data_IF_993105518042
#
_entry.id   IF_993105518042
#
_cell.length_a   1.000
_cell.length_b   1.000
_cell.length_c   1.000
_cell.angle_alpha   90.00
_cell.angle_beta   90.00
_cell.angle_gamma   90.00
#
_symmetry.space_group_name_H-M   'P 1'
#
loop_
_entity.id
_entity.type
_entity.pdbx_description
1 polymer ?
#
# COMPACT_ATOMS: atom_id res chain seq x y z
N UNK A 1 -12.42 -7.31 -9.51
CA UNK A 1 -11.41 -8.27 -8.61
C UNK A 1 -10.10 -8.07 -8.91
N UNK A 2 -9.15 -7.72 -8.17
CA UNK A 2 -7.56 -7.53 -8.05
C UNK A 2 -7.32 -8.15 -9.16
N UNK A 3 -5.78 -7.97 -10.02
CA UNK A 3 -5.41 -8.59 -10.95
C UNK A 3 -4.63 -9.75 -9.63
N UNK A 4 -4.03 -10.59 -10.31
CA UNK A 4 -3.39 -11.45 -10.03
C UNK A 4 -1.68 -11.21 -8.93
N UNK A 5 -1.74 -9.81 -10.50
CA UNK A 5 -0.07 -9.40 -10.55
C UNK A 5 0.15 -8.35 -9.32
N UNK A 6 -0.95 -8.24 -8.46
CA UNK A 6 -1.25 -7.50 -7.14
C UNK A 6 -0.87 -8.70 -5.66
N UNK A 7 -0.63 -10.01 -5.95
CA UNK A 7 -0.85 -10.85 -4.64
C UNK A 7 0.89 -10.90 -4.98
N UNK A 8 1.73 -11.23 -3.70
CA UNK A 8 2.55 -11.95 -3.44
C UNK A 8 2.41 -13.20 -3.89
N UNK A 9 4.22 -13.62 -4.87
CA UNK A 9 4.12 -15.31 -5.58
C UNK A 9 4.53 -15.86 -3.84
N UNK A 10 4.84 -15.51 -3.42
CA UNK A 10 5.80 -16.24 -1.98
C UNK A 10 4.96 -16.53 -0.85
N UNK A 11 3.36 -16.03 -1.01
CA UNK A 11 2.18 -15.99 -0.14
C UNK A 11 0.66 -15.66 -0.69
N UNK A 12 0.41 -16.85 -0.87
CA UNK A 12 -1.21 -16.75 -1.67
C UNK A 12 -2.10 -16.10 -0.72
N UNK A 13 -2.47 -15.01 -1.11
CA UNK A 13 -3.58 -14.13 -0.67
C UNK A 13 -3.40 -12.70 -0.13
N UNK A 14 -1.76 -12.62 -0.06
CA UNK A 14 -1.55 -11.67 0.70
C UNK A 14 -0.98 -10.85 -0.51
N UNK A 15 -1.54 -9.47 -0.46
CA UNK A 15 -1.42 -8.31 -1.31
C UNK A 15 0.25 -7.88 -1.08
N UNK A 16 0.85 -7.81 -2.64
CA UNK A 16 2.54 -7.42 -2.19
C UNK A 16 2.77 -6.27 -2.22
N UNK A 17 3.81 -5.35 -1.86
CA UNK A 17 4.06 -3.83 -1.92
C UNK A 17 3.32 -3.40 -2.95
N UNK A 18 2.39 -2.68 -2.67
CA UNK A 18 1.29 -1.89 -3.89
C UNK A 18 2.36 -0.50 -4.30
N UNK A 19 3.02 0.41 -5.29
CA UNK A 19 3.03 1.64 -5.28
C UNK A 19 2.28 2.76 -5.31
N UNK A 20 2.17 3.52 -5.56
CA UNK A 20 1.01 5.42 -5.56
C UNK A 20 0.10 4.53 -6.22
N UNK A 21 0.52 4.52 -7.75
CA UNK A 21 -0.07 4.43 -8.84
C UNK A 21 -1.23 3.36 -8.35
N UNK A 22 -0.43 2.10 -7.94
CA UNK A 22 -1.32 1.11 -7.81
C UNK A 22 -2.00 0.70 -7.15
N UNK A 23 -1.85 1.55 -5.72
CA UNK A 23 -3.30 1.84 -4.79
C UNK A 23 -3.99 2.08 -5.32
N UNK A 24 -3.94 3.68 -5.67
CA UNK A 24 -4.69 4.55 -6.44
C UNK A 24 -5.83 3.73 -7.15
N UNK A 25 -5.25 2.94 -8.32
CA UNK A 25 -5.98 2.06 -9.75
C UNK A 25 -6.99 1.20 -8.89
N UNK A 26 -6.89 0.42 -7.69
CA UNK A 26 -7.63 0.14 -7.21
C UNK A 26 -9.14 0.58 -5.90
N UNK A 27 -8.48 1.81 -6.22
CA UNK A 27 -9.56 2.67 -5.37
C UNK A 27 -9.37 3.06 -3.66
N UNK A 28 -8.24 3.00 -3.68
CA UNK A 28 -7.33 3.03 -2.53
C UNK A 28 -6.79 5.01 -2.34
N UNK A 29 -8.32 5.94 -1.68
CA UNK A 29 -7.76 7.20 -2.14
C UNK A 29 -7.11 7.78 -0.36
N UNK A 30 -5.56 8.17 -0.53
CA UNK A 30 -5.23 8.86 0.85
C UNK A 30 -4.43 10.20 0.15
N UNK A 31 -4.46 10.60 0.77
CA UNK A 31 -3.14 12.24 1.56
C UNK A 31 -2.16 12.06 0.64
N UNK A 32 -1.07 13.13 0.26
CA UNK A 32 0.13 12.46 -0.08
C UNK A 32 1.13 12.35 1.36
N UNK A 33 2.00 11.25 0.38
CA UNK A 33 3.23 11.28 1.73
C UNK A 33 2.68 9.73 2.07
N UNK A 34 1.62 9.07 2.14
CA UNK A 34 1.44 8.03 2.39
C UNK A 34 2.32 6.52 1.44
N UNK A 35 3.18 6.03 2.39
CA UNK A 35 3.94 4.88 1.82
C UNK A 35 3.20 3.71 2.44
N UNK A 36 2.75 2.44 1.33
CA UNK A 36 2.58 1.10 1.79
C UNK A 36 3.75 0.97 2.01
N UNK A 37 4.31 0.35 3.60
CA UNK A 37 5.40 -0.24 3.77
C UNK A 37 5.57 -1.41 4.33
N UNK A 38 4.04 -2.50 4.67
CA UNK A 38 4.42 -3.55 5.20
C UNK A 38 2.92 -4.43 4.85
N UNK A 39 2.84 -5.67 5.09
CA UNK A 39 2.08 -6.72 4.56
C UNK A 39 1.69 -7.43 5.59
N UNK A 40 0.77 -7.53 5.95
CA UNK A 40 0.24 -8.36 7.50
C UNK A 40 -0.25 -9.88 6.85
N UNK A 41 0.24 -10.65 6.97
CA UNK A 41 -0.18 -11.99 6.38
C UNK A 41 -1.20 -12.44 7.03
N UNK A 42 -1.57 -12.37 8.14
CA UNK A 42 -2.60 -13.39 9.22
C UNK A 42 -4.19 -12.19 8.44
N UNK A 43 -4.05 -11.31 7.74
CA UNK A 43 -5.41 -10.70 7.47
C UNK A 43 -5.03 -10.01 6.00
N UNK A 44 -5.45 -10.12 4.53
CA UNK A 44 -5.26 -9.96 3.59
C UNK A 44 -5.52 -8.92 3.34
N UNK A 45 -6.43 -8.54 3.66
CA UNK A 45 -7.62 -7.05 4.10
C UNK A 45 -6.84 -5.84 4.31
N UNK A 46 -5.81 -5.88 5.16
CA UNK A 46 -5.36 -4.71 6.02
C UNK A 46 -4.02 -4.64 5.34
N UNK A 47 -4.04 -3.67 5.06
CA UNK A 47 -2.87 -2.52 4.48
C UNK A 47 -2.27 -1.92 5.40
N UNK A 48 -1.06 -1.59 5.39
CA UNK A 48 -0.33 -0.72 6.60
C UNK A 48 0.55 -0.02 5.76
N UNK A 49 -0.31 1.32 6.13
CA UNK A 49 0.89 3.05 5.61
C UNK A 49 1.44 3.60 6.70
N UNK A 50 2.69 4.12 6.07
CA UNK A 50 3.57 5.13 6.86
C UNK A 50 3.59 6.16 6.26
N UNK A 51 4.33 7.28 6.68
CA UNK A 51 4.12 8.18 6.29
C UNK A 51 5.02 9.33 7.25
N UNK A 52 6.25 10.52 7.16
CA UNK A 52 7.02 11.15 7.38
C UNK A 52 6.24 12.02 8.22
N UNK A 53 6.94 12.17 9.41
CA UNK A 53 6.14 12.85 10.23
C UNK A 53 6.39 14.36 9.69
N UNK A 54 7.62 14.95 8.96
CA UNK A 54 7.45 16.40 8.61
C UNK A 54 7.79 16.55 7.66
N UNK A 55 6.51 15.41 6.65
CA UNK A 55 6.18 15.07 5.16
C UNK A 55 5.61 17.01 4.88
N UNK A 56 5.03 17.61 5.97
CA UNK A 56 4.13 18.50 5.18
C UNK A 56 5.55 19.66 5.51
N UNK A 57 6.34 19.92 6.24
CA UNK A 57 7.49 20.73 6.48
C UNK A 57 8.70 20.72 5.30
N UNK A 58 9.14 19.53 4.80
CA UNK A 58 9.50 19.64 3.35
C UNK A 58 9.36 20.01 2.15
N UNK A 59 7.95 20.22 2.47
CA UNK A 59 7.28 19.82 0.85
C UNK A 59 6.71 21.55 0.94
N UNK A 60 7.04 22.23 1.95
CA UNK A 60 6.86 24.13 1.96
C UNK A 60 7.54 24.79 1.63
#
# INVERSE_FOLDING_TARGET
MLPESYFDPSEPGVLRILTVTEWRDIGITQSMGWEHYEVHAPEPHILLFRREKDFLEKNS
#
